data_IF_697327720268
#
_entry.id   IF_697327720268
#
_cell.length_a   1.000
_cell.length_b   1.000
_cell.length_c   1.000
_cell.angle_alpha   90.00
_cell.angle_beta   90.00
_cell.angle_gamma   90.00
#
_symmetry.space_group_name_H-M   'P 1'
#
loop_
_entity.id
_entity.type
_entity.pdbx_description
1 polymer ?
#
# COMPACT_ATOMS: atom_id res chain seq x y z
N UNK A 1 9.71 -2.19 59.06
CA UNK A 1 9.90 -1.87 57.88
C UNK A 1 9.84 -3.27 56.73
N UNK A 2 8.80 -3.45 56.77
CA UNK A 2 8.33 -5.06 55.66
C UNK A 2 7.12 -4.77 54.66
N UNK A 3 6.11 -3.28 55.28
CA UNK A 3 4.72 -3.09 54.31
C UNK A 3 4.77 -2.17 52.96
N UNK A 4 5.96 -1.70 52.82
CA UNK A 4 6.00 -0.47 51.87
C UNK A 4 6.28 -0.92 50.60
N UNK A 5 7.07 -2.88 50.76
CA UNK A 5 7.57 -3.42 48.95
C UNK A 5 6.46 -3.61 48.22
N UNK A 6 4.87 -3.57 48.97
CA UNK A 6 3.91 -4.45 47.99
C UNK A 6 2.79 -3.45 46.68
N UNK A 7 3.70 -2.40 47.59
CA UNK A 7 2.61 -1.01 46.30
C UNK A 7 4.13 -1.36 45.24
N UNK A 8 4.98 -1.54 45.08
CA UNK A 8 5.77 -1.31 43.75
C UNK A 8 5.77 -2.27 42.55
N UNK A 9 5.00 -3.55 43.34
CA UNK A 9 4.99 -4.34 42.17
C UNK A 9 3.87 -4.41 40.99
N UNK A 10 2.33 -3.82 41.63
CA UNK A 10 1.36 -3.75 40.86
C UNK A 10 1.46 -2.42 39.73
N UNK A 11 2.45 -1.92 40.16
CA UNK A 11 3.02 -0.63 38.75
C UNK A 11 3.82 -1.12 37.50
N UNK A 12 4.28 -2.43 37.79
CA UNK A 12 4.93 -2.99 36.19
C UNK A 12 4.33 -3.68 35.27
N UNK A 13 3.23 -3.92 35.78
CA UNK A 13 1.97 -4.67 35.46
C UNK A 13 1.38 -4.19 34.19
N UNK A 14 1.44 -2.84 34.11
CA UNK A 14 0.26 -1.81 33.20
C UNK A 14 1.30 -1.22 32.32
N UNK A 15 2.28 -1.71 32.14
CA UNK A 15 2.90 -1.18 30.85
C UNK A 15 3.49 -2.07 29.35
N UNK A 16 2.24 -2.97 30.14
CA UNK A 16 2.99 -4.23 28.49
C UNK A 16 1.67 -3.94 28.10
N UNK A 17 1.06 -2.89 27.38
CA UNK A 17 0.39 -2.63 26.11
C UNK A 17 1.13 -2.74 24.99
N UNK A 18 1.05 -4.22 24.90
CA UNK A 18 1.68 -4.71 23.66
C UNK A 18 0.70 -3.31 22.54
N UNK A 19 0.96 -3.10 21.76
CA UNK A 19 1.09 -1.85 20.65
C UNK A 19 0.58 -2.92 20.09
N UNK A 20 -1.09 -3.07 19.80
CA UNK A 20 -1.29 -3.58 18.31
C UNK A 20 -0.70 -3.34 17.13
N UNK A 21 0.29 -4.12 16.75
CA UNK A 21 1.40 -4.06 15.87
C UNK A 21 0.50 -3.27 14.26
N UNK A 22 1.27 -2.17 13.56
CA UNK A 22 0.82 -2.14 12.91
C UNK A 22 0.95 -2.93 11.82
N UNK A 23 0.19 -3.63 10.97
CA UNK A 23 0.20 -4.51 10.10
C UNK A 23 0.03 -3.78 8.69
N UNK A 24 1.70 -4.65 8.39
CA UNK A 24 1.86 -4.26 7.09
C UNK A 24 1.09 -5.05 6.09
N UNK A 25 0.03 -4.34 5.24
CA UNK A 25 -0.53 -5.25 4.10
C UNK A 25 0.41 -5.10 2.63
N UNK A 26 0.51 -6.31 1.90
CA UNK A 26 1.17 -6.45 0.79
C UNK A 26 0.24 -6.34 -0.48
N UNK A 27 0.78 -5.73 -1.38
CA UNK A 27 -0.32 -5.67 -2.31
C UNK A 27 0.39 -6.28 -3.36
N UNK A 28 0.18 -6.83 -4.60
CA UNK A 28 1.42 -7.17 -5.76
C UNK A 28 0.01 -7.87 -7.02
N UNK A 29 0.51 -6.95 -7.71
CA UNK A 29 0.03 -6.62 -9.35
C UNK A 29 0.63 -7.10 -10.26
N UNK A 30 -0.14 -8.01 -11.35
CA UNK A 30 0.97 -8.12 -12.80
C UNK A 30 -0.04 -8.55 -13.77
N UNK A 31 0.08 -7.42 -14.94
CA UNK A 31 -0.70 -7.83 -16.02
C UNK A 31 -0.81 -8.69 -16.98
N UNK A 32 -1.76 -8.76 -17.55
CA UNK A 32 -1.57 -10.35 -18.21
C UNK A 32 -0.81 -11.04 -19.31
N UNK A 33 0.02 -10.08 -19.68
CA UNK A 33 1.69 -10.23 -20.75
C UNK A 33 2.55 -10.20 -19.36
N UNK A 34 2.43 -9.95 -18.38
CA UNK A 34 3.55 -10.29 -17.27
C UNK A 34 4.79 -9.08 -16.87
N UNK A 35 4.75 -7.98 -18.96
CA UNK A 35 5.51 -6.97 -18.80
C UNK A 35 5.31 -6.04 -17.70
N UNK A 36 4.06 -5.84 -17.08
CA UNK A 36 4.13 -4.66 -15.82
C UNK A 36 3.87 -5.67 -14.73
N UNK A 37 4.82 -5.53 -13.44
CA UNK A 37 4.45 -5.44 -12.02
C UNK A 37 3.84 -4.09 -11.17
N UNK A 38 2.99 -4.41 -10.61
CA UNK A 38 3.02 -2.95 -9.37
C UNK A 38 2.87 -4.09 -8.11
N UNK A 39 3.68 -3.86 -6.98
CA UNK A 39 4.09 -4.22 -5.67
C UNK A 39 3.85 -3.13 -4.57
N UNK A 40 3.06 -3.04 -3.72
CA UNK A 40 3.21 -2.13 -2.37
C UNK A 40 3.27 -2.95 -1.15
N UNK A 41 3.64 -2.29 -0.12
CA UNK A 41 3.53 -2.14 1.38
C UNK A 41 2.93 -1.05 1.50
N UNK A 42 1.46 -1.21 2.55
CA UNK A 42 0.74 -0.37 3.39
C UNK A 42 1.03 -0.49 4.55
N UNK A 43 1.05 0.66 5.11
CA UNK A 43 0.88 0.62 6.55
C UNK A 43 -0.94 0.25 6.96
N UNK A 44 -1.19 -0.50 7.75
CA UNK A 44 -2.62 -0.94 8.19
C UNK A 44 -3.86 -0.87 7.12
N UNK A 45 -3.39 -1.47 5.75
CA UNK A 45 -3.95 -1.73 4.84
C UNK A 45 -4.39 -0.04 4.23
N UNK A 46 -4.32 1.19 4.81
CA UNK A 46 -4.96 2.49 4.38
C UNK A 46 -4.40 3.40 4.72
N UNK A 47 -3.47 3.48 5.52
CA UNK A 47 -2.96 4.54 6.35
C UNK A 47 -1.82 5.00 5.61
N UNK A 48 -0.82 4.42 4.54
CA UNK A 48 -0.02 5.11 3.92
C UNK A 48 0.94 3.97 3.45
N UNK A 49 1.76 4.14 2.48
CA UNK A 49 2.95 3.57 1.49
C UNK A 49 3.53 3.57 2.80
N UNK A 50 4.66 2.26 2.82
CA UNK A 50 5.88 1.77 3.32
C UNK A 50 7.01 2.09 2.10
N UNK A 51 6.32 1.82 1.14
CA UNK A 51 7.03 1.29 -0.20
C UNK A 51 6.36 0.61 -1.10
N UNK A 52 6.44 1.16 -2.30
CA UNK A 52 5.98 0.76 -4.15
C UNK A 52 7.01 0.71 -4.93
N UNK A 53 6.79 -0.33 -5.66
CA UNK A 53 7.30 -0.14 -7.20
C UNK A 53 6.84 -0.56 -7.97
N UNK A 54 6.74 -0.09 -9.50
CA UNK A 54 5.95 -0.14 -10.36
C UNK A 54 6.95 -0.69 -11.44
N UNK A 55 7.38 -1.42 -12.17
CA UNK A 55 8.31 -2.15 -12.99
C UNK A 55 6.94 -2.18 -14.37
N UNK A 56 7.58 -1.98 -15.52
CA UNK A 56 7.42 -1.74 -16.91
C UNK A 56 8.71 -2.69 -17.98
N UNK A 57 8.65 -3.07 -18.55
CA UNK A 57 9.80 -4.11 -19.33
C UNK A 57 11.38 -4.30 -18.40
N UNK A 58 11.12 -4.73 -17.19
CA UNK A 58 12.11 -4.52 -16.54
C UNK A 58 12.74 -2.93 -15.65
N UNK A 59 12.32 -1.99 -16.38
CA UNK A 59 12.89 -0.82 -15.80
C UNK A 59 11.29 -0.26 -14.86
N UNK A 60 12.28 0.00 -13.51
CA UNK A 60 11.51 0.55 -12.51
C UNK A 60 11.36 2.11 -11.94
N UNK A 61 10.11 2.45 -11.34
CA UNK A 61 9.69 3.58 -11.21
C UNK A 61 9.15 3.42 -9.33
N UNK A 62 9.92 3.75 -8.12
CA UNK A 62 10.16 3.32 -7.23
C UNK A 62 9.04 4.63 -6.18
N UNK A 63 8.72 4.23 -5.08
CA UNK A 63 8.06 5.61 -4.19
C UNK A 63 8.17 5.02 -2.74
N UNK A 64 8.37 5.63 -2.01
CA UNK A 64 8.52 5.64 -0.35
C UNK A 64 8.06 6.56 0.35
N UNK A 65 7.31 6.24 1.51
CA UNK A 65 7.01 7.22 2.74
C UNK A 65 7.10 8.26 2.74
N UNK A 66 8.07 9.03 1.75
CA UNK A 66 8.69 10.29 1.47
C UNK A 66 7.72 10.64 0.38
N UNK A 67 6.67 10.21 -0.45
CA UNK A 67 5.99 10.45 -1.20
C UNK A 67 4.38 10.72 -0.31
N UNK A 68 3.68 11.66 -1.18
CA UNK A 68 1.90 11.68 -0.55
C UNK A 68 1.20 10.46 -0.80
N UNK A 69 0.29 9.94 -0.07
CA UNK A 69 -0.27 8.99 -0.39
C UNK A 69 -2.13 8.72 -0.25
N UNK A 70 -2.50 8.49 -0.58
CA UNK A 70 -3.85 8.68 -0.46
C UNK A 70 -4.69 7.23 -0.92
N UNK A 71 -4.91 6.28 0.35
CA UNK A 71 -5.76 5.20 -0.14
C UNK A 71 -7.07 4.88 0.71
N UNK A 72 -7.51 4.60 -0.22
CA UNK A 72 -9.48 3.93 0.31
C UNK A 72 -9.21 2.53 0.02
N UNK A 73 -10.08 2.04 1.25
CA UNK A 73 -10.04 0.41 1.15
C UNK A 73 -11.93 0.42 2.03
N UNK A 74 -12.53 -0.13 0.81
CA UNK A 74 -13.88 -0.99 1.57
C UNK A 74 -13.92 -2.46 0.41
N UNK A 75 -13.88 -3.11 1.27
CA UNK A 75 -13.92 -4.63 0.95
C UNK A 75 -15.25 -4.88 0.43
N UNK A 76 -16.04 -4.55 0.96
CA UNK A 76 -17.74 -4.99 1.19
C UNK A 76 -18.57 -4.50 -0.09
N UNK A 77 -17.80 -3.22 -0.68
CA UNK A 77 -17.62 -2.30 -1.85
C UNK A 77 -17.21 -2.91 -3.01
N UNK A 78 -16.52 -3.39 -2.99
CA UNK A 78 -14.88 -4.02 -3.79
C UNK A 78 -14.44 -2.53 -4.03
N UNK A 79 -14.07 -1.69 -3.49
CA UNK A 79 -13.57 -0.21 -3.26
C UNK A 79 -12.00 -0.33 -2.78
N UNK A 80 -10.84 -0.45 -3.64
CA UNK A 80 -9.41 -0.09 -3.46
C UNK A 80 -8.91 0.89 -4.51
N UNK A 81 -8.63 1.82 -3.76
CA UNK A 81 -7.84 3.03 -4.55
C UNK A 81 -6.30 3.22 -3.60
N UNK A 82 -5.58 3.87 -4.63
CA UNK A 82 -4.44 3.88 -4.37
C UNK A 82 -3.66 5.07 -5.27
N UNK A 83 -3.53 6.62 -4.71
CA UNK A 83 -3.09 7.37 -5.23
C UNK A 83 -1.19 7.92 -4.72
N UNK A 84 -0.47 7.97 -5.18
CA UNK A 84 0.70 8.16 -5.05
C UNK A 84 1.14 9.45 -5.44
N UNK A 85 1.76 10.68 -4.97
CA UNK A 85 1.83 11.61 -5.62
C UNK A 85 3.49 12.25 -5.06
N UNK A 86 4.71 12.94 -5.81
CA UNK A 86 5.49 13.81 -5.22
C UNK A 86 4.80 14.87 -4.23
N UNK A 87 5.35 15.20 -3.51
CA UNK A 87 5.32 16.48 -2.37
C UNK A 87 5.10 16.99 -2.97
N UNK A 88 4.71 18.76 -3.30
CA UNK A 88 4.57 19.24 -3.96
C UNK A 88 5.48 20.23 -3.32
N UNK A 89 5.38 20.25 -2.14
CA UNK A 89 6.43 21.58 -1.47
C UNK A 89 7.77 21.60 -1.73
N UNK A 90 8.33 20.73 -2.42
CA UNK A 90 9.98 20.84 -3.09
C UNK A 90 10.10 20.89 -4.05
N UNK A 91 9.32 20.58 -4.83
CA UNK A 91 9.71 20.41 -6.49
C UNK A 91 9.56 21.91 -7.03
N UNK A 92 10.46 22.88 -7.16
CA UNK A 92 11.15 23.75 -8.50
C UNK A 92 11.15 22.82 -9.58
N UNK A 93 11.84 22.04 -9.31
CA UNK A 93 11.78 20.59 -10.80
C UNK A 93 11.09 19.88 -11.39
N UNK A 94 9.52 20.14 -12.09
CA UNK A 94 9.14 19.64 -12.07
C UNK A 94 9.60 18.20 -13.24
N UNK A 95 10.67 18.11 -13.30
CA UNK A 95 11.12 16.70 -14.33
C UNK A 95 11.29 15.74 -13.38
N UNK A 96 11.14 15.63 -11.71
CA UNK A 96 11.10 15.01 -10.62
C UNK A 96 10.29 14.43 -10.37
N UNK A 97 8.90 15.37 -10.63
CA UNK A 97 7.55 14.94 -10.76
C UNK A 97 7.17 13.15 -11.14
N UNK A 98 6.81 12.88 -9.97
CA UNK A 98 5.84 11.22 -10.03
C UNK A 98 5.46 11.08 -9.40
N UNK A 99 3.96 10.27 -10.00
CA UNK A 99 3.01 9.84 -9.44
C UNK A 99 2.31 8.27 -9.83
N UNK A 100 1.35 8.21 -9.53
CA UNK A 100 0.63 6.56 -9.30
C UNK A 100 -0.99 6.46 -8.81
N UNK A 101 -1.69 6.26 -9.75
CA UNK A 101 -3.42 5.88 -9.68
C UNK A 101 -3.84 4.47 -10.04
N UNK A 102 -4.35 4.31 -9.07
CA UNK A 102 -4.49 2.45 -9.27
C UNK A 102 -6.17 2.60 -8.47
N UNK A 103 -6.72 1.55 -8.89
CA UNK A 103 -8.27 1.19 -8.20
C UNK A 103 -8.44 -0.08 -9.18
N UNK A 104 -9.41 -0.82 -7.56
CA UNK A 104 -9.78 -2.31 -8.52
C UNK A 104 -11.14 -1.77 -9.21
N UNK A 105 -11.58 -2.93 -9.90
CA UNK A 105 -12.80 -2.90 -10.94
C UNK A 105 -13.45 -3.67 -9.66
N UNK A 106 -14.38 -3.49 -9.18
CA UNK A 106 -15.51 -3.75 -8.20
C UNK A 106 -15.87 -5.06 -8.40
N UNK A 107 -16.74 -4.75 -9.87
CA UNK A 107 -17.15 -6.23 -9.79
C UNK A 107 -16.35 -7.63 -10.39
N UNK A 108 -15.04 -7.33 -10.17
CA UNK A 108 -14.00 -8.07 -10.18
C UNK A 108 -13.30 -8.63 -8.71
N UNK A 109 -13.94 -7.78 -7.72
CA UNK A 109 -13.46 -8.05 -6.12
C UNK A 109 -13.89 -9.11 -5.55
N UNK A 110 -12.98 -10.04 -5.05
CA UNK A 110 -13.05 -11.53 -4.35
C UNK A 110 -12.71 -11.45 -2.68
N UNK A 111 -13.03 -11.28 -1.99
CA UNK A 111 -12.47 -11.99 -0.25
C UNK A 111 -12.50 -13.11 -0.20
N UNK A 112 -11.06 -13.68 -0.54
CA UNK A 112 -11.20 -15.20 -0.15
C UNK A 112 -10.90 -15.32 1.08
N UNK A 113 -9.88 -14.18 2.39
CA UNK A 113 -10.61 -14.33 3.45
C UNK A 113 -10.45 -12.74 4.38
N UNK A 114 -11.43 -12.80 5.06
CA UNK A 114 -11.52 -11.60 6.04
C UNK A 114 -12.08 -11.92 7.06
N UNK A 115 -10.97 -11.65 8.32
CA UNK A 115 -11.90 -12.11 10.04
C UNK A 115 -10.09 -11.03 10.70
N UNK A 116 -10.53 -10.99 12.15
CA UNK A 116 -10.15 -9.93 12.99
C UNK A 116 -8.38 -9.99 12.99
N UNK A 117 -8.00 -11.18 12.19
CA UNK A 117 -6.35 -10.97 12.34
C UNK A 117 -5.38 -11.19 10.57
N UNK A 118 -6.71 -11.19 9.46
CA UNK A 118 -6.16 -11.24 8.24
C UNK A 118 -6.39 -11.44 7.44
N UNK A 119 -6.79 -10.70 6.45
CA UNK A 119 -7.35 -10.22 5.18
C UNK A 119 -6.70 -10.86 3.81
N UNK A 120 -7.56 -11.45 3.12
CA UNK A 120 -6.84 -11.47 1.42
C UNK A 120 -8.04 -11.36 0.18
N UNK A 121 -7.56 -10.80 -1.00
CA UNK A 121 -8.40 -10.47 -1.40
C UNK A 121 -7.95 -10.62 -3.01
N UNK A 122 -8.48 -10.74 -3.70
CA UNK A 122 -7.95 -10.94 -5.42
C UNK A 122 -9.29 -10.18 -6.22
N UNK A 123 -8.33 -9.56 -6.88
CA UNK A 123 -9.40 -8.61 -8.26
C UNK A 123 -8.52 -7.90 -9.31
N UNK A 124 -9.25 -7.36 -10.02
CA UNK A 124 -8.76 -6.92 -11.08
C UNK A 124 -8.84 -5.31 -10.93
N UNK A 125 -7.81 -4.59 -11.62
CA UNK A 125 -7.22 -3.36 -10.85
C UNK A 125 -6.46 -2.20 -12.55
N UNK A 126 -7.15 -0.95 -12.33
CA UNK A 126 -6.38 -0.40 -13.13
C UNK A 126 -5.30 0.27 -12.68
N UNK A 127 -4.22 0.76 -13.54
CA UNK A 127 -2.63 1.08 -12.94
C UNK A 127 -2.67 2.15 -14.07
N UNK A 128 -2.21 3.53 -13.58
CA UNK A 128 -1.90 4.85 -14.45
C UNK A 128 -0.73 5.78 -13.71
N UNK A 129 0.11 5.99 -14.32
CA UNK A 129 1.65 6.69 -13.42
C UNK A 129 2.44 6.99 -14.73
N UNK A 130 2.95 7.72 -13.89
CA UNK A 130 4.50 8.30 -14.73
C UNK A 130 5.38 7.01 -15.56
N UNK A 131 5.44 6.96 -16.87
CA UNK A 131 6.25 6.39 -17.61
C UNK A 131 7.32 6.18 -17.36
N UNK A 132 8.45 4.92 -16.72
CA UNK A 132 9.87 4.76 -15.94
C UNK A 132 10.57 4.75 -17.77
N UNK A 133 10.26 4.25 -18.49
CA UNK A 133 10.87 4.12 -19.87
C UNK A 133 11.14 5.41 -20.47
N UNK A 134 12.76 5.46 -20.87
CA UNK A 134 13.20 6.30 -21.95
C UNK A 134 12.29 6.01 -23.24
N UNK A 135 12.62 7.45 -23.54
CA UNK A 135 12.02 7.71 -24.88
C UNK A 135 10.66 7.41 -25.55
N UNK A 136 9.32 6.98 -24.34
CA UNK A 136 7.94 7.05 -24.45
C UNK A 136 7.25 8.26 -24.09
N UNK A 137 6.40 8.65 -24.15
CA UNK A 137 5.40 9.46 -23.27
C UNK A 137 5.62 9.45 -21.93
N UNK A 138 5.10 11.02 -21.49
CA UNK A 138 5.67 11.28 -19.73
C UNK A 138 4.58 10.64 -18.55
N UNK A 139 3.54 9.81 -19.41
CA UNK A 139 2.46 8.63 -18.82
C UNK A 139 2.29 7.59 -19.60
N UNK A 140 2.05 6.35 -19.11
CA UNK A 140 2.12 5.05 -19.17
C UNK A 140 -0.09 5.04 -19.50
N UNK A 141 -0.07 4.26 -20.29
CA UNK A 141 -1.75 4.12 -20.48
C UNK A 141 -2.39 3.84 -19.34
N UNK A 142 -3.70 3.36 -19.71
CA UNK A 142 -4.38 2.53 -18.29
C UNK A 142 -3.85 1.28 -18.90
N UNK A 143 -3.49 0.84 -17.71
CA UNK A 143 -3.01 -0.49 -17.86
C UNK A 143 -4.16 -1.72 -16.37
N UNK A 144 -4.51 -2.44 -17.16
CA UNK A 144 -5.45 -3.70 -16.25
C UNK A 144 -4.47 -4.46 -16.02
N UNK A 145 -4.63 -4.83 -14.43
CA UNK A 145 -3.51 -5.63 -13.37
C UNK A 145 -4.41 -6.66 -12.80
N UNK A 146 -4.22 -8.02 -12.61
CA UNK A 146 -4.65 -8.95 -11.88
C UNK A 146 -4.07 -8.75 -10.46
N UNK A 147 -4.52 -8.72 -9.23
CA UNK A 147 -3.74 -8.03 -7.89
C UNK A 147 -4.69 -9.42 -6.93
N UNK A 148 -3.66 -9.32 -6.14
CA UNK A 148 -3.52 -10.02 -4.42
C UNK A 148 -3.10 -9.15 -3.67
N UNK A 149 -4.17 -8.85 -2.37
CA UNK A 149 -3.77 -8.30 -1.11
C UNK A 149 -4.35 -9.34 -0.32
N UNK A 150 -3.21 -8.81 0.74
CA UNK A 150 -2.80 -9.72 1.78
C UNK A 150 -2.30 -8.95 2.61
N UNK A 151 -3.07 -8.69 4.15
CA UNK A 151 -2.19 -8.76 5.20
C UNK A 151 -2.30 -9.99 6.70
N UNK A 152 -1.82 -9.51 7.90
CA UNK A 152 -1.82 -10.10 9.10
C UNK A 152 -1.51 -9.33 10.28
N UNK A 153 -2.48 -9.62 11.19
CA UNK A 153 -2.41 -8.77 12.14
C UNK A 153 -1.46 -10.07 13.52
#
# INVERSE_FOLDING_TARGET
MKKIIICSLLILALTSFKSVGSATAHLTCKSESGRTTFKAEIQDIDEGIEKAELTIDGVKLNFTEDESSNIVFDSKNGVYTIVIESKSQLQKDFSKFKFLKFWAIPKTFKTIIENNTEGKYEFKARLYSTEPRKGKDLQTPEIEMNCNLEYKI
#
